data_IF_773335445603
#
_entry.id   IF_773335445603
#
_cell.length_a   1.000
_cell.length_b   1.000
_cell.length_c   1.000
_cell.angle_alpha   90.00
_cell.angle_beta   90.00
_cell.angle_gamma   90.00
#
_symmetry.space_group_name_H-M   'P 1'
#
loop_
_entity.id
_entity.type
_entity.pdbx_description
1 polymer ?
#
# COMPACT_ATOMS: atom_id res chain seq x y z
N UNK A 1 30.29 -21.38 16.90
CA UNK A 1 28.96 -20.26 16.16
C UNK A 1 28.05 -20.44 15.84
N UNK A 2 26.71 -19.78 16.77
CA UNK A 2 25.27 -20.53 16.33
C UNK A 2 24.76 -19.69 14.95
N UNK A 3 24.95 -20.91 14.02
CA UNK A 3 24.32 -20.58 12.72
C UNK A 3 22.47 -20.19 12.60
N UNK A 4 21.86 -19.44 12.77
CA UNK A 4 20.87 -18.78 12.61
C UNK A 4 20.35 -18.74 11.51
N UNK A 5 21.35 -19.06 10.51
CA UNK A 5 20.66 -18.70 9.16
C UNK A 5 20.00 -20.31 8.84
N UNK A 6 20.73 -21.36 9.38
CA UNK A 6 20.16 -22.77 9.20
C UNK A 6 19.47 -23.25 9.91
N UNK A 7 18.76 -22.30 11.21
CA UNK A 7 18.01 -22.63 11.94
C UNK A 7 16.34 -21.90 10.86
N UNK A 8 16.79 -20.59 10.66
CA UNK A 8 15.75 -20.03 9.34
C UNK A 8 15.44 -20.92 8.37
N UNK A 9 16.24 -21.29 7.59
CA UNK A 9 16.43 -22.35 6.27
C UNK A 9 15.27 -23.27 6.26
N UNK A 10 15.65 -24.06 7.57
CA UNK A 10 14.72 -25.35 7.73
C UNK A 10 13.72 -25.00 8.02
N UNK A 11 13.26 -23.60 8.57
CA UNK A 11 12.05 -23.39 9.27
C UNK A 11 11.02 -23.14 7.98
N UNK A 12 11.79 -22.48 7.04
CA UNK A 12 11.43 -21.97 5.67
C UNK A 12 11.03 -23.07 4.78
N UNK A 13 12.15 -23.83 4.61
CA UNK A 13 11.85 -25.52 3.76
C UNK A 13 10.36 -26.06 4.77
N UNK A 14 10.62 -26.69 5.83
CA UNK A 14 9.11 -26.89 6.43
C UNK A 14 7.89 -25.95 6.10
N UNK A 15 8.08 -24.84 6.19
CA UNK A 15 6.67 -24.43 5.90
C UNK A 15 6.30 -24.40 4.21
N UNK A 16 7.64 -24.36 3.83
CA UNK A 16 7.29 -24.58 1.99
C UNK A 16 6.46 -25.94 1.69
N UNK A 17 6.70 -27.14 1.86
CA UNK A 17 6.63 -28.30 2.39
C UNK A 17 5.40 -28.49 2.80
N UNK A 18 4.90 -28.05 4.06
CA UNK A 18 3.50 -28.15 4.43
C UNK A 18 2.64 -27.03 4.12
N UNK A 19 3.24 -26.35 4.09
CA UNK A 19 2.55 -25.31 3.79
C UNK A 19 2.03 -24.65 2.16
N UNK A 20 2.27 -25.59 0.90
CA UNK A 20 2.63 -25.36 -0.33
C UNK A 20 0.73 -25.31 -0.61
N UNK A 21 -0.06 -25.95 -0.31
CA UNK A 21 -1.33 -25.73 -0.80
C UNK A 21 -2.18 -24.37 -0.33
N UNK A 22 -1.74 -23.91 0.80
CA UNK A 22 -2.36 -22.64 1.67
C UNK A 22 -1.47 -21.51 1.06
N UNK A 23 -0.30 -21.48 0.18
CA UNK A 23 0.51 -20.64 0.08
C UNK A 23 -0.24 -20.66 -1.89
N UNK A 24 0.11 -21.69 -2.22
CA UNK A 24 -1.03 -21.75 -3.88
C UNK A 24 -2.55 -20.98 -3.87
N UNK A 25 -2.78 -21.29 -2.75
CA UNK A 25 -4.09 -20.51 -2.56
C UNK A 25 -4.43 -18.99 -2.01
N UNK A 26 -3.29 -18.83 -1.55
CA UNK A 26 -3.28 -17.49 -1.45
C UNK A 26 -2.52 -16.23 -2.30
N UNK A 27 -1.31 -17.18 -2.99
CA UNK A 27 -0.98 -16.83 -4.49
C UNK A 27 -2.01 -16.58 -5.62
N UNK A 28 -3.06 -17.35 -5.38
CA UNK A 28 -4.52 -16.90 -6.72
C UNK A 28 -5.13 -16.21 -6.25
N UNK A 29 -5.26 -15.58 -4.53
CA UNK A 29 -6.35 -14.46 -4.43
C UNK A 29 -5.37 -13.56 -4.95
N UNK A 30 -4.21 -13.59 -4.59
CA UNK A 30 -3.80 -12.01 -4.54
C UNK A 30 -3.48 -11.81 -6.14
N UNK A 31 -2.81 -13.11 -7.06
CA UNK A 31 -2.96 -12.79 -8.96
C UNK A 31 -4.30 -12.13 -8.84
N UNK A 32 -5.07 -12.85 -8.79
CA UNK A 32 -6.35 -12.93 -8.95
C UNK A 32 -7.10 -11.25 -8.49
N UNK A 33 -6.50 -10.68 -8.13
CA UNK A 33 -6.91 -9.38 -7.44
C UNK A 33 -5.89 -8.30 -8.32
N UNK A 34 -4.54 -8.85 -8.72
CA UNK A 34 -4.09 -7.79 -9.44
C UNK A 34 -4.59 -7.96 -10.71
N UNK A 35 -4.82 -9.06 -11.07
CA UNK A 35 -5.02 -8.99 -12.53
C UNK A 35 -6.05 -8.62 -12.74
N UNK A 36 -7.58 -8.76 -11.99
CA UNK A 36 -8.64 -8.26 -12.10
C UNK A 36 -8.47 -6.08 -12.40
N UNK A 37 -7.74 -5.73 -11.69
CA UNK A 37 -7.10 -4.72 -11.30
C UNK A 37 -6.83 -4.13 -12.85
N UNK A 38 -5.85 -4.92 -13.05
CA UNK A 38 -5.06 -4.57 -14.51
C UNK A 38 -5.82 -4.65 -15.55
N UNK A 39 -7.19 -5.42 -15.54
CA UNK A 39 -7.42 -5.85 -16.60
C UNK A 39 -8.74 -5.15 -16.87
N UNK A 40 -9.17 -4.22 -15.68
CA UNK A 40 -9.87 -2.89 -16.11
C UNK A 40 -9.53 -1.93 -16.26
N UNK A 41 -8.03 -1.44 -15.49
CA UNK A 41 -7.40 -0.62 -16.27
C UNK A 41 -6.50 -0.25 -17.73
N UNK A 42 -6.08 -1.64 -17.79
CA UNK A 42 -6.17 -1.86 -19.38
C UNK A 42 -7.15 -1.85 -20.38
N UNK A 43 -8.53 -2.62 -19.62
CA UNK A 43 -9.43 -2.16 -21.03
C UNK A 43 -10.30 -0.82 -20.87
N UNK A 44 -9.62 0.41 -20.02
CA UNK A 44 -10.56 1.58 -20.14
C UNK A 44 -9.29 2.30 -20.80
N UNK A 45 -9.89 2.88 -22.01
CA UNK A 45 -8.79 3.42 -23.33
C UNK A 45 -7.99 4.46 -22.35
N UNK A 46 -6.78 4.68 -22.46
CA UNK A 46 -6.14 5.96 -21.96
C UNK A 46 -6.41 7.06 -21.61
N UNK A 47 -7.25 7.80 -22.52
CA UNK A 47 -8.13 9.09 -22.61
C UNK A 47 -9.02 9.55 -21.79
N UNK A 48 -9.99 7.92 -21.29
CA UNK A 48 -10.75 8.03 -20.43
C UNK A 48 -10.20 7.84 -18.48
N UNK A 49 -8.90 6.94 -18.86
CA UNK A 49 -8.24 6.76 -17.53
C UNK A 49 -7.79 8.76 -16.76
N UNK A 50 -7.09 9.01 -18.43
CA UNK A 50 -6.20 10.39 -18.04
C UNK A 50 -7.65 11.07 -17.11
N UNK A 51 -8.84 11.33 -18.12
CA UNK A 51 -9.80 11.88 -17.98
C UNK A 51 -10.04 11.88 -16.26
N UNK A 52 -10.58 10.45 -16.13
CA UNK A 52 -11.21 10.30 -15.10
C UNK A 52 -10.44 10.68 -13.35
N UNK A 53 -8.71 10.56 -13.97
CA UNK A 53 -8.04 10.48 -12.34
C UNK A 53 -7.78 12.26 -12.43
N UNK A 54 -7.57 12.38 -13.91
CA UNK A 54 -7.94 14.64 -13.35
C UNK A 54 -9.45 14.76 -13.40
N UNK A 55 -9.95 14.11 -13.22
CA UNK A 55 -11.45 14.70 -12.74
C UNK A 55 -11.21 14.62 -11.21
N UNK A 56 -10.62 13.21 -10.78
CA UNK A 56 -10.93 13.35 -9.52
C UNK A 56 -9.87 14.18 -8.75
N UNK A 57 -8.36 14.37 -9.14
CA UNK A 57 -7.64 15.58 -8.92
C UNK A 57 -8.11 16.85 -8.81
N UNK A 58 -9.03 17.42 -10.07
CA UNK A 58 -9.68 18.57 -9.76
C UNK A 58 -10.48 18.84 -8.83
N UNK A 59 -11.28 17.70 -8.66
CA UNK A 59 -12.47 17.85 -7.26
C UNK A 59 -11.97 17.55 -6.00
N UNK A 60 -10.71 16.80 -5.85
CA UNK A 60 -10.58 16.48 -4.30
C UNK A 60 -9.24 17.39 -4.20
N UNK A 61 -8.69 18.14 -5.19
CA UNK A 61 -7.19 18.57 -4.87
C UNK A 61 -7.00 19.89 -5.20
N UNK A 62 -7.98 20.18 -5.46
CA UNK A 62 -8.45 21.41 -6.97
C UNK A 62 -6.93 21.43 -8.24
N UNK A 63 -7.55 22.63 -8.56
CA UNK A 63 -6.75 22.80 -10.10
C UNK A 63 -5.44 23.16 -10.45
N UNK A 64 -4.66 23.30 -9.84
CA UNK A 64 -3.30 22.84 -9.76
C UNK A 64 -3.03 21.20 -9.77
N UNK A 65 -3.75 20.81 -9.07
CA UNK A 65 -3.02 19.21 -9.26
C UNK A 65 -3.97 18.69 -10.61
N UNK A 66 -5.03 19.08 -11.02
CA UNK A 66 -5.31 18.60 -11.88
C UNK A 66 -4.61 18.83 -13.46
N UNK A 67 -4.07 19.82 -13.74
CA UNK A 67 -3.77 20.64 -14.61
C UNK A 67 -2.27 19.77 -14.58
N UNK A 68 -1.73 18.98 -13.77
CA UNK A 68 -0.33 18.68 -13.52
C UNK A 68 -0.88 17.28 -13.65
N UNK A 69 -1.86 16.76 -12.93
CA UNK A 69 -2.13 14.94 -13.43
C UNK A 69 -2.24 14.58 -15.15
N UNK A 70 -2.79 15.76 -15.65
CA UNK A 70 -3.42 16.09 -16.89
C UNK A 70 -2.26 15.80 -17.51
N UNK A 71 -1.45 16.76 -17.43
CA UNK A 71 0.03 16.68 -18.26
C UNK A 71 0.91 15.85 -17.73
N UNK A 72 1.24 15.59 -16.48
CA UNK A 72 1.58 13.98 -16.29
C UNK A 72 1.60 13.12 -16.81
N UNK A 73 0.67 12.31 -16.49
CA UNK A 73 0.00 11.21 -17.29
C UNK A 73 0.31 11.30 -18.75
N UNK A 74 -0.44 12.29 -19.84
CA UNK A 74 0.00 12.69 -20.83
C UNK A 74 1.40 12.65 -21.07
N UNK A 75 2.37 12.83 -20.30
CA UNK A 75 3.64 12.64 -20.57
C UNK A 75 3.97 11.28 -20.54
N UNK A 76 3.95 10.58 -19.49
CA UNK A 76 4.29 9.13 -19.13
C UNK A 76 3.57 8.48 -20.76
N UNK A 77 2.15 8.70 -21.11
CA UNK A 77 1.83 7.83 -22.60
C UNK A 77 2.80 8.36 -23.50
N UNK A 78 3.38 9.81 -23.56
CA UNK A 78 3.72 10.15 -24.71
C UNK A 78 5.20 9.54 -24.58
N UNK A 79 5.69 9.09 -23.77
CA UNK A 79 7.14 8.30 -23.27
C UNK A 79 6.64 6.92 -23.42
N UNK A 80 5.75 6.35 -24.29
CA UNK A 80 5.44 4.53 -24.00
C UNK A 80 5.30 4.16 -23.08
N UNK A 81 5.22 4.63 -21.31
CA UNK A 81 5.19 3.40 -20.71
C UNK A 81 3.85 3.72 -20.01
N UNK A 82 2.62 3.45 -21.33
CA UNK A 82 1.49 3.15 -20.25
C UNK A 82 1.23 2.03 -19.91
N UNK A 83 1.47 1.00 -20.20
CA UNK A 83 1.31 -0.05 -20.26
C UNK A 83 2.13 -0.39 -18.66
N UNK A 84 3.49 -0.11 -18.72
CA UNK A 84 4.15 -0.45 -17.19
C UNK A 84 3.67 0.58 -15.85
N UNK A 85 3.08 1.81 -16.35
CA UNK A 85 2.42 2.53 -15.34
C UNK A 85 0.92 2.23 -14.61
N UNK A 86 0.25 1.44 -15.74
CA UNK A 86 -0.77 0.50 -15.46
C UNK A 86 -0.65 -0.86 -14.52
N UNK A 87 0.28 -1.53 -15.15
CA UNK A 87 1.12 -2.51 -13.86
C UNK A 87 1.25 -2.09 -12.84
N UNK A 88 2.20 -0.92 -12.63
CA UNK A 88 2.56 -0.02 -11.35
C UNK A 88 1.18 0.00 -10.16
N UNK A 89 0.51 0.61 -11.25
CA UNK A 89 -1.30 1.11 -10.53
C UNK A 89 -1.53 -0.01 -9.59
N UNK A 90 -1.89 -1.01 -10.63
CA UNK A 90 -2.95 -2.28 -9.75
C UNK A 90 -1.75 -3.07 -9.18
N UNK A 91 -0.53 -3.12 -9.03
CA UNK A 91 0.66 -3.40 -7.96
C UNK A 91 0.01 -2.78 -6.65
N UNK A 92 0.25 -1.40 -6.91
CA UNK A 92 -0.11 -0.02 -5.49
C UNK A 92 -1.01 -0.52 -5.29
N UNK A 93 -2.23 -0.78 -6.06
CA UNK A 93 -3.34 -0.39 -5.09
C UNK A 93 -4.03 -1.73 -4.89
N UNK A 94 -3.61 -2.96 -5.20
CA UNK A 94 -3.53 -4.55 -4.48
C UNK A 94 -3.08 -4.48 -3.34
N UNK A 95 -1.72 -3.94 -3.53
CA UNK A 95 -0.79 -4.07 -2.20
C UNK A 95 -1.11 -3.40 -0.95
N UNK A 96 -1.86 -1.96 -1.28
CA UNK A 96 -2.56 -1.39 -1.02
C UNK A 96 -3.67 -1.44 0.01
N UNK A 97 -4.40 -1.96 -0.85
CA UNK A 97 -5.78 -2.04 -0.36
C UNK A 97 -5.92 -3.80 0.60
N UNK A 98 -4.90 -4.71 0.16
CA UNK A 98 -4.67 -5.85 1.37
C UNK A 98 -3.80 -5.41 2.53
N UNK A 99 -3.04 -4.17 2.27
CA UNK A 99 -2.33 -3.64 3.85
C UNK A 99 -3.65 -2.83 4.53
N UNK A 100 -4.21 -2.24 3.62
CA UNK A 100 -5.65 -1.67 4.69
C UNK A 100 -6.55 -2.33 5.17
N UNK A 101 -6.61 -3.75 4.46
CA UNK A 101 -8.12 -4.62 5.09
C UNK A 101 -7.23 -5.53 6.52
N UNK A 102 -6.11 -5.43 6.29
CA UNK A 102 -5.75 -6.02 7.52
C UNK A 102 -5.00 -4.66 8.36
N UNK A 103 -4.58 -3.51 8.29
CA UNK A 103 -3.98 -2.66 9.06
C UNK A 103 -4.66 -2.38 9.71
N UNK A 104 -6.06 -1.97 9.19
CA UNK A 104 -7.05 -1.19 10.13
C UNK A 104 -7.42 -1.80 10.88
N UNK A 105 -7.91 -3.15 11.21
CA UNK A 105 -8.41 -3.90 12.02
C UNK A 105 -7.34 -4.34 13.25
N UNK A 106 -6.17 -4.53 12.49
CA UNK A 106 -5.00 -4.31 14.14
C UNK A 106 -4.89 -3.18 14.89
N UNK A 107 -5.45 -2.19 13.85
CA UNK A 107 -4.87 -1.04 14.70
C UNK A 107 -6.18 -0.30 15.28
N UNK A 108 -7.39 -1.14 15.17
CA UNK A 108 -8.74 -1.01 15.96
C UNK A 108 -8.69 -1.92 17.21
N UNK A 109 -7.85 -3.37 16.95
CA UNK A 109 -7.41 -4.21 18.02
C UNK A 109 -6.28 -4.02 18.93
N UNK A 110 -5.25 -3.17 18.58
CA UNK A 110 -4.42 -2.30 19.02
C UNK A 110 -5.13 -1.55 19.70
N UNK A 111 -5.96 -0.60 19.46
CA UNK A 111 -6.24 0.33 20.40
C UNK A 111 -7.39 0.17 21.40
N UNK A 112 -7.71 -1.07 21.24
CA UNK A 112 -8.98 -1.97 22.58
C UNK A 112 -8.26 -2.36 23.43
N UNK A 113 -6.85 -2.89 23.08
CA UNK A 113 -6.11 -3.61 24.42
C UNK A 113 -4.59 -3.46 24.04
N UNK A 114 -4.74 -2.85 25.76
CA UNK A 114 -3.47 -2.34 25.86
C UNK A 114 -1.90 -3.51 25.80
N UNK A 115 -2.52 -4.81 26.02
CA UNK A 115 -1.64 -6.34 25.89
C UNK A 115 -1.19 -6.68 24.39
N UNK A 116 -2.38 -6.30 23.28
CA UNK A 116 -2.52 -6.62 22.30
C UNK A 116 -1.33 -5.49 21.43
N UNK A 117 -1.48 -4.14 22.29
CA UNK A 117 -0.29 -3.29 21.43
C UNK A 117 0.71 -3.66 21.93
N UNK A 118 0.94 -3.83 23.21
CA UNK A 118 2.50 -3.97 23.60
C UNK A 118 3.37 -5.15 22.88
N UNK A 119 2.68 -6.19 22.25
CA UNK A 119 3.05 -7.20 21.58
C UNK A 119 3.03 -7.10 19.89
N UNK A 120 2.07 -6.41 19.34
CA UNK A 120 2.11 -6.18 18.31
C UNK A 120 3.13 -4.55 17.79
N UNK A 121 3.06 -4.15 18.27
CA UNK A 121 4.13 -2.68 18.43
C UNK A 121 5.37 -2.96 17.81
N UNK A 122 6.47 -3.86 18.88
CA UNK A 122 7.52 -4.41 18.16
C UNK A 122 7.50 -5.42 16.91
N UNK A 123 6.39 -5.99 16.90
CA UNK A 123 6.14 -6.68 15.15
C UNK A 123 6.32 -5.78 14.40
N UNK A 124 5.51 -4.44 14.40
CA UNK A 124 5.18 -3.71 13.44
C UNK A 124 6.63 -2.69 13.38
N UNK A 125 7.47 -2.52 14.42
CA UNK A 125 8.99 -1.83 14.28
C UNK A 125 9.55 -2.81 13.63
N UNK A 126 10.02 -3.76 14.20
CA UNK A 126 11.05 -4.55 13.45
C UNK A 126 10.68 -4.53 11.82
N UNK A 127 9.42 -5.08 11.18
CA UNK A 127 8.63 -4.46 9.82
C UNK A 127 9.25 -3.70 9.36
N UNK A 128 8.91 -2.22 9.90
CA UNK A 128 9.91 -1.14 9.24
C UNK A 128 11.40 -1.04 9.83
N UNK A 129 12.21 -1.08 10.48
CA UNK A 129 13.37 -1.09 10.44
C UNK A 129 14.28 -2.10 9.13
N UNK A 130 13.45 -3.78 9.38
CA UNK A 130 13.95 -4.00 8.28
C UNK A 130 14.45 -3.69 6.88
N UNK A 131 15.51 -3.90 6.11
CA UNK A 131 15.64 -3.52 4.80
C UNK A 131 14.81 -4.15 4.07
N UNK A 132 14.43 -3.51 2.91
CA UNK A 132 12.81 -3.79 2.01
C UNK A 132 14.05 -5.36 1.80
N UNK A 133 14.50 -5.57 0.50
CA UNK A 133 15.06 -6.78 0.20
C UNK A 133 15.10 -7.92 1.34
N UNK A 134 15.21 -7.74 2.89
CA UNK A 134 15.00 -8.45 3.44
C UNK A 134 13.83 -9.69 3.45
N UNK A 135 12.46 -8.99 3.09
CA UNK A 135 11.34 -9.29 2.70
C UNK A 135 11.19 -9.92 1.31
N UNK A 136 12.12 -9.98 0.13
CA UNK A 136 12.03 -10.56 -1.01
C UNK A 136 12.49 -12.22 -1.28
N UNK A 137 13.08 -12.48 0.07
CA UNK A 137 14.01 -13.70 0.53
C UNK A 137 12.61 -14.61 0.75
N UNK A 138 11.49 -14.59 1.82
CA UNK A 138 10.60 -15.28 1.98
C UNK A 138 9.31 -15.42 1.25
N UNK A 139 9.07 -14.13 0.75
CA UNK A 139 8.14 -13.60 0.01
C UNK A 139 8.55 -14.79 -1.80
N UNK A 140 9.49 -14.64 -1.75
CA UNK A 140 10.35 -15.56 -4.05
C UNK A 140 10.38 -16.80 -3.30
N UNK A 141 10.70 -17.18 -2.16
CA UNK A 141 10.74 -18.57 -1.30
C UNK A 141 9.27 -19.34 -1.56
N UNK A 142 8.60 -18.79 -1.08
CA UNK A 142 6.84 -18.93 -1.15
C UNK A 142 6.11 -18.95 -2.42
N UNK A 143 6.32 -18.03 -3.48
CA UNK A 143 5.75 -17.85 -4.38
C UNK A 143 6.39 -17.65 -5.49
N UNK A 144 7.52 -18.07 -5.62
CA UNK A 144 8.42 -18.04 -6.77
C UNK A 144 8.80 -16.37 -7.01
N UNK A 145 9.05 -16.06 -8.50
CA UNK A 145 9.27 -14.54 -8.77
C UNK A 145 8.26 -14.53 -9.56
N UNK A 146 7.90 -12.91 -9.32
CA UNK A 146 6.98 -12.10 -10.36
C UNK A 146 6.07 -11.11 -9.45
N UNK A 147 4.65 -11.07 -9.95
CA UNK A 147 4.05 -9.65 -9.26
C UNK A 147 3.43 -10.58 -7.43
N UNK A 148 3.21 -11.68 -7.48
CA UNK A 148 2.42 -11.79 -6.51
C UNK A 148 3.54 -11.65 -5.42
N UNK A 149 4.90 -12.13 -4.81
CA UNK A 149 5.55 -12.01 -4.09
C UNK A 149 6.13 -10.71 -4.20
N UNK A 150 6.10 -9.82 -5.11
CA UNK A 150 6.71 -8.04 -5.21
C UNK A 150 4.88 -7.65 -3.99
N UNK A 151 4.14 -7.95 -4.31
CA UNK A 151 2.75 -7.86 -3.50
C UNK A 151 2.90 -8.09 -2.31
N UNK A 152 3.18 -8.99 -1.92
CA UNK A 152 3.72 -9.69 -0.34
C UNK A 152 4.27 -9.17 0.74
N UNK A 153 5.62 -8.29 0.03
CA UNK A 153 6.45 -8.30 0.31
C UNK A 153 6.31 -6.36 -0.03
N UNK A 154 5.47 -5.66 -0.34
CA UNK A 154 4.87 -4.35 -0.31
C UNK A 154 3.56 -4.28 0.60
N UNK A 155 3.15 -5.49 0.62
CA UNK A 155 2.06 -5.48 1.76
C UNK A 155 3.02 -5.13 3.48
N UNK A 156 3.48 -5.97 4.11
CA UNK A 156 4.52 -6.29 4.91
C UNK A 156 4.77 -5.34 5.42
N UNK A 157 5.43 -4.55 3.91
CA UNK A 157 6.67 -3.08 4.33
C UNK A 157 5.61 -2.08 4.92
N UNK A 158 4.25 -2.05 4.01
CA UNK A 158 3.08 -0.84 4.16
C UNK A 158 2.04 -0.66 5.28
N UNK A 159 2.39 -1.63 5.84
CA UNK A 159 1.41 -2.27 6.68
C UNK A 159 1.27 -1.35 7.88
N UNK A 160 2.48 -1.45 8.11
CA UNK A 160 3.00 -0.85 10.06
C UNK A 160 1.77 0.69 9.65
N UNK A 161 2.53 1.44 9.19
CA UNK A 161 1.52 3.12 9.20
C UNK A 161 0.24 3.04 9.35
N UNK A 162 -0.49 2.68 8.85
CA UNK A 162 -2.40 2.23 8.65
C UNK A 162 -2.34 1.33 10.08
N UNK A 163 -1.96 0.65 10.53
CA UNK A 163 -2.22 0.02 11.60
C UNK A 163 -1.89 1.02 12.82
N UNK A 164 -0.38 1.48 13.66
CA UNK A 164 -0.11 2.42 14.62
C UNK A 164 -0.89 3.76 14.18
N UNK A 165 -1.62 4.09 12.70
CA UNK A 165 -1.92 5.47 13.15
C UNK A 165 -3.50 5.29 13.18
N UNK A 166 -3.81 4.41 12.85
CA UNK A 166 -5.61 3.29 13.55
C UNK A 166 -5.64 3.84 15.03
N UNK A 167 -4.54 3.16 15.32
CA UNK A 167 -4.43 2.81 16.68
C UNK A 167 -4.33 4.25 17.66
N UNK A 168 -3.61 4.86 17.03
CA UNK A 168 -3.37 6.56 17.54
C UNK A 168 -4.64 7.45 17.52
N UNK A 169 -5.38 7.19 16.63
CA UNK A 169 -6.56 8.10 16.00
C UNK A 169 -7.49 7.33 17.17
N UNK A 170 -8.02 6.46 17.18
CA UNK A 170 -8.74 5.92 18.36
C UNK A 170 -8.12 6.38 19.37
N UNK A 171 -7.15 6.17 19.92
CA UNK A 171 -6.36 6.85 21.66
C UNK A 171 -7.14 8.12 21.75
N UNK A 172 -6.55 9.04 20.42
CA UNK A 172 -6.25 10.31 20.59
C UNK A 172 -7.84 10.96 20.73
N UNK A 173 -9.02 10.38 20.33
CA UNK A 173 -10.64 10.31 20.63
C UNK A 173 -10.65 11.05 22.13
N UNK A 174 -11.18 12.13 22.40
CA UNK A 174 -11.42 12.52 23.64
C UNK A 174 -12.22 12.08 24.58
N UNK A 175 -11.87 11.60 26.03
CA UNK A 175 -12.70 10.76 27.29
C UNK A 175 -13.94 11.06 26.97
N UNK A 176 -14.02 12.21 27.26
CA UNK A 176 -15.55 13.07 27.54
C UNK A 176 -16.54 12.82 26.57
N UNK A 177 -16.01 12.55 25.07
CA UNK A 177 -16.96 12.66 24.03
C UNK A 177 -17.31 11.01 24.72
N UNK A 178 -16.32 10.13 25.05
CA UNK A 178 -16.51 8.55 24.76
C UNK A 178 -17.75 8.20 25.85
N UNK A 179 -17.30 9.19 27.32
CA UNK A 179 -18.04 9.03 28.58
C UNK A 179 -19.41 9.49 28.43
N UNK A 180 -19.68 10.05 27.47
CA UNK A 180 -21.02 11.03 27.47
C UNK A 180 -21.83 10.13 26.25
N UNK A 181 -21.00 9.22 25.12
CA UNK A 181 -21.66 8.36 24.27
C UNK A 181 -22.31 7.05 25.27
N UNK A 182 -21.50 6.63 25.82
CA UNK A 182 -21.51 5.90 27.31
C UNK A 182 -22.80 6.25 27.90
N UNK A 183 -23.03 7.01 28.32
CA UNK A 183 -24.21 7.56 29.39
C UNK A 183 -25.51 7.43 28.75
N UNK A 184 -25.36 7.85 27.05
CA UNK A 184 -26.57 7.68 26.20
C UNK A 184 -26.75 6.68 25.99
N UNK A 185 -25.97 5.60 26.74
CA UNK A 185 -26.60 4.29 25.83
C UNK A 185 -25.65 3.09 25.08
N UNK A 186 -25.18 3.86 24.21
CA UNK A 186 -24.02 3.41 23.44
C UNK A 186 -23.65 1.94 23.49
N UNK A 187 -23.86 1.37 22.66
CA UNK A 187 -22.85 -0.16 23.08
C UNK A 187 -21.81 -0.33 22.61
N UNK A 188 -20.88 -0.48 22.84
CA UNK A 188 -19.60 -0.88 22.28
C UNK A 188 -19.37 -0.73 20.58
N UNK A 189 -20.16 -1.30 19.61
CA UNK A 189 -20.21 -1.17 18.48
C UNK A 189 -20.58 0.04 17.91
N UNK A 190 -21.73 0.62 18.42
CA UNK A 190 -22.19 2.30 18.21
C UNK A 190 -21.23 3.22 18.87
N UNK A 191 -20.08 2.90 19.52
CA UNK A 191 -18.94 3.82 20.41
C UNK A 191 -18.17 3.32 19.03
N UNK A 192 -17.89 2.68 18.75
CA UNK A 192 -16.56 2.33 17.97
C UNK A 192 -16.93 2.97 16.46
N UNK A 193 -17.99 3.05 15.64
CA UNK A 193 -18.51 2.97 14.22
C UNK A 193 -19.30 4.07 14.12
N UNK A 194 -20.05 4.85 15.57
CA UNK A 194 -20.48 6.18 15.20
C UNK A 194 -19.84 7.17 15.97
N UNK A 195 -18.58 7.13 16.63
CA UNK A 195 -18.13 7.63 17.88
C UNK A 195 -16.70 8.53 17.29
N UNK A 196 -16.23 7.05 17.38
CA UNK A 196 -14.52 7.03 17.59
C UNK A 196 -14.08 6.64 16.54
N UNK A 197 -14.61 6.09 15.18
CA UNK A 197 -13.77 5.71 13.61
C UNK A 197 -14.22 7.40 13.10
N UNK A 198 -15.33 8.04 13.32
CA UNK A 198 -15.44 9.06 12.75
C UNK A 198 -14.72 10.08 13.35
N UNK A 199 -13.94 10.43 14.27
CA UNK A 199 -13.42 11.04 14.94
C UNK A 199 -11.75 10.23 14.74
N UNK A 200 -11.44 9.93 14.81
CA UNK A 200 -10.13 9.52 14.66
C UNK A 200 -10.12 9.24 12.96
N UNK A 201 -10.67 9.20 11.98
CA UNK A 201 -10.69 9.32 10.68
C UNK A 201 -9.85 10.30 9.95
N UNK A 202 -9.05 11.58 10.04
CA UNK A 202 -8.09 12.43 9.74
C UNK A 202 -7.10 11.46 9.86
N UNK A 203 -6.37 10.86 11.31
CA UNK A 203 -5.41 10.01 11.41
C UNK A 203 -5.69 9.10 10.72
N UNK A 204 -6.28 8.39 10.49
CA UNK A 204 -6.43 7.23 9.82
C UNK A 204 -6.13 7.66 8.67
N UNK A 205 -6.75 8.32 7.68
CA UNK A 205 -6.41 8.94 6.78
C UNK A 205 -4.62 9.16 6.23
N UNK A 206 -4.30 9.77 7.52
CA UNK A 206 -2.56 9.87 7.50
C UNK A 206 -2.48 8.78 6.92
N UNK A 207 -2.84 7.68 7.75
CA UNK A 207 -2.15 6.62 7.83
C UNK A 207 -1.83 6.02 6.41
N UNK A 208 -3.19 5.60 5.70
CA UNK A 208 -3.30 5.50 4.62
C UNK A 208 -2.99 5.91 3.35
N UNK A 209 -2.60 7.63 3.40
CA UNK A 209 -1.37 8.22 2.76
C UNK A 209 -0.57 7.34 2.80
N UNK A 210 0.26 7.86 3.89
CA UNK A 210 1.89 6.72 4.28
C UNK A 210 1.70 5.85 3.50
N UNK A 211 0.85 4.40 3.92
CA UNK A 211 0.99 3.59 3.08
C UNK A 211 0.95 2.94 1.64
N UNK A 212 0.00 4.51 0.86
CA UNK A 212 0.06 4.70 -0.42
C UNK A 212 1.98 4.99 -0.83
N UNK A 213 2.13 5.66 0.18
CA UNK A 213 3.81 6.05 -0.39
C UNK A 213 4.36 4.99 -0.27
N UNK A 214 4.76 4.42 0.78
CA UNK A 214 5.07 3.11 0.98
C UNK A 214 5.36 2.01 0.28
N UNK A 215 4.17 1.78 -0.35
CA UNK A 215 4.07 0.66 -1.41
C UNK A 215 4.09 1.19 -2.89
N UNK A 216 4.11 2.65 -3.35
CA UNK A 216 5.09 3.33 -4.34
C UNK A 216 6.55 3.18 -4.26
N UNK A 217 7.17 3.23 -3.10
CA UNK A 217 8.44 2.97 -2.92
C UNK A 217 9.29 1.77 -3.21
N UNK A 218 8.05 1.09 -2.60
CA UNK A 218 8.49 -0.55 -2.98
C UNK A 218 8.56 -1.28 -4.50
N UNK A 219 7.71 -0.42 -5.46
CA UNK A 219 7.79 -0.90 -6.88
C UNK A 219 9.11 -0.95 -7.37
N UNK A 220 10.28 -0.11 -7.24
CA UNK A 220 11.68 -0.60 -8.07
C UNK A 220 12.37 -1.86 -7.06
N UNK A 221 11.95 -1.51 -5.71
CA UNK A 221 12.27 -3.20 -5.17
C UNK A 221 11.75 -4.15 -5.59
N UNK A 222 10.10 -4.32 -5.73
CA UNK A 222 9.81 -5.63 -5.88
C UNK A 222 9.80 -6.08 -7.67
N UNK A 223 10.63 -4.83 -8.49
CA UNK A 223 10.58 -5.34 -9.84
C UNK A 223 12.36 -5.93 -9.77
N UNK A 224 12.85 -5.91 -8.74
CA UNK A 224 14.02 -6.86 -9.17
C UNK A 224 14.20 -8.56 -8.75
N UNK A 225 12.16 -8.81 -8.25
CA UNK A 225 12.00 -10.65 -8.40
C UNK A 225 11.18 -10.14 -9.50
N UNK A 226 11.07 -9.49 -10.81
CA UNK A 226 10.38 -9.44 -12.06
C UNK A 226 8.70 -9.41 -11.59
N UNK A 227 8.54 -8.24 -10.64
CA UNK A 227 7.05 -7.69 -10.21
C UNK A 227 6.79 -6.79 -11.37
N UNK A 228 7.44 -6.59 -12.44
CA UNK A 228 7.08 -5.29 -13.62
C UNK A 228 6.85 -4.09 -13.54
N UNK A 229 5.87 -3.51 -14.54
CA UNK A 229 5.61 -1.96 -14.24
C UNK A 229 6.80 -1.22 -14.44
N UNK A 230 6.71 -0.03 -13.79
CA UNK A 230 7.68 1.48 -13.93
C UNK A 230 9.21 1.00 -13.55
N UNK A 231 8.88 0.06 -12.38
CA UNK A 231 9.99 -0.36 -11.12
C UNK A 231 11.19 -1.30 -12.14
N UNK A 232 10.35 -2.25 -13.65
CA UNK A 232 11.46 -2.73 -14.14
C UNK A 232 11.98 -1.94 -15.51
N UNK A 233 11.06 -0.96 -15.56
CA UNK A 233 11.71 0.08 -16.77
C UNK A 233 13.13 1.24 -15.79
N UNK A 234 12.72 1.48 -14.75
CA UNK A 234 13.95 1.90 -13.84
C UNK A 234 15.05 0.96 -13.81
N UNK A 235 15.25 -0.53 -13.30
CA UNK A 235 15.95 -1.35 -12.86
C UNK A 235 16.64 -1.67 -14.48
N UNK A 236 15.94 -1.79 -15.71
CA UNK A 236 16.76 -2.08 -17.21
C UNK A 236 17.64 -0.98 -17.14
N UNK A 237 16.88 0.19 -16.73
CA UNK A 237 17.88 1.78 -17.36
C UNK A 237 19.32 1.96 -16.27
N UNK A 238 19.58 1.06 -15.56
CA UNK A 238 20.33 1.10 -14.51
C UNK A 238 21.21 -0.41 -15.09
N UNK A 239 20.79 -1.55 -14.80
CA UNK A 239 21.20 -2.92 -15.44
C UNK A 239 22.07 -2.91 -16.71
N UNK A 240 21.33 -2.00 -17.92
CA UNK A 240 21.89 -2.13 -19.17
C UNK A 240 22.23 -0.69 -19.18
N UNK A 241 22.31 0.20 -18.34
CA UNK A 241 23.15 1.28 -18.28
C UNK A 241 23.03 2.47 -19.60
N UNK A 242 21.50 2.22 -19.74
CA UNK A 242 20.12 2.91 -20.36
C UNK A 242 19.90 4.70 -19.55
N UNK A 243 20.99 5.42 -19.43
CA UNK A 243 20.94 6.22 -18.46
C UNK A 243 19.17 6.91 -18.83
N UNK A 244 18.59 7.78 -20.18
CA UNK A 244 17.60 7.83 -20.80
C UNK A 244 16.53 7.32 -20.18
N UNK A 245 16.21 5.96 -20.31
CA UNK A 245 15.25 5.13 -20.14
C UNK A 245 14.90 4.77 -18.31
N UNK A 246 16.16 5.19 -17.68
CA UNK A 246 16.01 4.55 -16.17
C UNK A 246 15.75 6.60 -15.73
N UNK A 247 15.71 7.31 -16.52
CA UNK A 247 15.36 8.53 -15.80
C UNK A 247 13.77 9.07 -16.47
N UNK A 248 13.58 8.44 -17.42
CA UNK A 248 12.60 8.51 -18.07
C UNK A 248 11.38 7.99 -16.98
N UNK A 249 11.80 6.79 -16.79
CA UNK A 249 11.28 5.41 -15.61
C UNK A 249 10.98 6.32 -14.37
N UNK A 250 11.91 6.54 -13.88
CA UNK A 250 11.75 7.68 -12.74
C UNK A 250 11.13 8.48 -12.38
N UNK A 251 10.99 9.56 -13.09
CA UNK A 251 9.96 10.47 -13.93
C UNK A 251 8.74 10.04 -13.65
N UNK A 252 8.20 9.20 -14.67
CA UNK A 252 7.07 7.93 -14.49
C UNK A 252 6.13 8.04 -13.02
N UNK A 253 7.38 7.11 -12.27
CA UNK A 253 7.11 6.91 -10.86
C UNK A 253 6.72 7.84 -9.58
N UNK A 254 7.85 9.00 -10.03
CA UNK A 254 7.24 10.60 -9.19
C UNK A 254 6.14 10.94 -9.79
N UNK A 255 5.87 10.97 -11.24
CA UNK A 255 4.26 11.76 -11.66
C UNK A 255 3.39 10.68 -10.61
N UNK A 256 3.35 9.62 -10.76
CA UNK A 256 2.08 8.58 -10.12
C UNK A 256 1.96 8.91 -8.64
N UNK A 257 3.34 8.47 -8.43
CA UNK A 257 3.23 8.99 -6.65
C UNK A 257 2.52 10.11 -6.11
N UNK A 258 2.95 11.37 -7.57
CA UNK A 258 2.29 12.98 -6.82
C UNK A 258 0.88 12.72 -7.35
N UNK A 259 0.97 12.29 -8.30
CA UNK A 259 -0.87 11.80 -8.54
C UNK A 259 -1.68 11.20 -7.44
N UNK A 260 -1.55 10.07 -6.98
CA UNK A 260 -1.96 9.06 -6.11
C UNK A 260 -2.26 10.08 -4.89
N UNK A 261 -0.77 10.55 -4.74
CA UNK A 261 -0.73 11.42 -2.89
C UNK A 261 -1.87 12.64 -2.83
N UNK A 262 -1.42 13.51 -4.01
CA UNK A 262 -2.91 14.73 -4.20
C UNK A 262 -4.24 14.27 -3.96
N UNK A 263 -4.75 12.98 -4.93
CA UNK A 263 -5.70 12.98 -4.58
C UNK A 263 -6.15 12.17 -3.53
N UNK A 264 -5.30 11.21 -2.80
CA UNK A 264 -5.66 10.83 -1.34
C UNK A 264 -5.72 11.82 -0.48
N UNK A 265 -4.97 12.62 0.04
CA UNK A 265 -5.03 13.86 0.74
C UNK A 265 -5.65 14.84 0.15
N UNK A 266 -6.32 15.02 -0.94
CA UNK A 266 -7.79 16.26 -1.31
C UNK A 266 -8.70 15.23 -0.03
N UNK A 267 -8.92 13.93 -0.27
CA UNK A 267 -9.66 12.91 0.24
C UNK A 267 -9.92 13.56 1.44
N UNK A 268 -8.83 13.21 2.53
CA UNK A 268 -8.65 13.87 3.50
C UNK A 268 -8.80 14.68 3.99
N UNK A 269 -8.88 16.06 3.45
CA UNK A 269 -9.21 17.35 3.90
C UNK A 269 -10.62 17.78 3.85
N UNK A 270 -11.02 17.29 2.70
CA UNK A 270 -12.87 17.68 2.83
C UNK A 270 -13.95 16.99 3.71
N UNK A 271 -12.97 15.89 4.42
CA UNK A 271 -13.70 15.39 5.56
C UNK A 271 -13.76 16.03 6.91
N UNK A 272 -12.77 16.82 6.72
CA UNK A 272 -12.39 17.97 7.93
C UNK A 272 -13.27 19.40 8.08
N UNK A 273 -14.20 19.83 6.84
CA UNK A 273 -14.67 20.92 6.62
C UNK A 273 -15.71 20.75 6.87
N UNK A 274 -16.52 19.46 6.96
CA UNK A 274 -17.70 18.83 7.05
C UNK A 274 -17.71 18.41 8.45
#
# INVERSE_FOLDING_TARGET
MINIGEYIEMAVEWLTEHGASFFDLLSLGVEGVIDGILCVLLGIPFYITIAILTFLALYKSGRGTGIFTLLGLSLIYGMGFWEETMQTLALVLSSTGMALLLGIPLGIWMAGSGRCNKILQPVLDCMQTMPAFVYLIPAVLFFGLGTVPGAFATIIFALPPVARLTALGLRLVPKNVVEAARSFGATPSQLLFKVELPLALPTILAGINQTIMMSLSMVVVAAMISAGGLGEVVLKGITQMKIGMGFEGGIAVVILAIVLDRITQGMARKKQKE
#
